data_IF_097690691648
#
_entry.id   IF_097690691648
#
_cell.length_a   1.000
_cell.length_b   1.000
_cell.length_c   1.000
_cell.angle_alpha   90.00
_cell.angle_beta   90.00
_cell.angle_gamma   90.00
#
_symmetry.space_group_name_H-M   'P 1'
#
loop_
_entity.id
_entity.type
_entity.pdbx_description
1 polymer ?
#
# COMPACT_ATOMS: atom_id res chain seq x y z
N UNK A 1 -1.44 -30.05 -54.78
CA UNK A 1 -0.73 -30.76 -53.64
C UNK A 1 0.37 -29.77 -52.82
N UNK A 2 1.16 -29.36 -53.73
CA UNK A 2 2.23 -28.60 -52.55
C UNK A 2 1.27 -27.09 -52.39
N UNK A 3 0.63 -26.51 -52.69
CA UNK A 3 -0.32 -25.17 -52.71
C UNK A 3 -1.31 -25.43 -50.92
N UNK A 4 -1.71 -26.75 -50.80
CA UNK A 4 -2.27 -27.32 -49.91
C UNK A 4 -1.58 -27.92 -48.66
N UNK A 5 -0.61 -28.15 -48.57
CA UNK A 5 0.54 -28.77 -47.64
C UNK A 5 0.92 -27.27 -46.98
N UNK A 6 1.17 -26.19 -48.10
CA UNK A 6 1.96 -25.02 -47.19
C UNK A 6 1.10 -24.58 -46.65
N UNK A 7 -0.70 -24.58 -46.97
CA UNK A 7 -1.25 -23.79 -46.22
C UNK A 7 -1.64 -24.23 -44.75
N UNK A 8 -1.84 -26.12 -44.39
CA UNK A 8 -2.26 -26.60 -43.36
C UNK A 8 -0.70 -26.38 -42.79
N UNK A 9 0.50 -26.14 -42.63
CA UNK A 9 1.31 -26.09 -42.62
C UNK A 9 1.38 -24.66 -41.26
N UNK A 10 1.54 -23.77 -41.95
CA UNK A 10 0.99 -21.99 -41.78
C UNK A 10 -0.40 -22.41 -40.72
N UNK A 11 -1.26 -23.18 -40.91
CA UNK A 11 -2.35 -23.07 -39.62
C UNK A 11 -1.60 -23.79 -38.42
N UNK A 12 -0.95 -24.78 -38.58
CA UNK A 12 -0.31 -25.71 -37.16
C UNK A 12 0.67 -24.53 -36.77
N UNK A 13 1.23 -23.95 -37.31
CA UNK A 13 1.97 -22.82 -36.69
C UNK A 13 1.67 -21.64 -36.32
N UNK A 14 0.76 -21.32 -36.40
CA UNK A 14 -0.77 -20.45 -35.72
C UNK A 14 -1.11 -20.40 -34.74
N UNK A 15 -1.65 -21.73 -34.36
CA UNK A 15 -2.30 -22.49 -33.69
C UNK A 15 -1.09 -22.59 -32.37
N UNK A 16 0.39 -23.33 -32.81
CA UNK A 16 1.41 -23.31 -31.40
C UNK A 16 1.56 -21.69 -30.87
N UNK A 17 1.66 -20.40 -31.52
CA UNK A 17 1.72 -19.45 -30.81
C UNK A 17 0.63 -18.95 -29.92
N UNK A 18 -0.29 -19.17 -30.29
CA UNK A 18 -2.09 -18.71 -29.14
C UNK A 18 -1.71 -20.36 -27.89
N UNK A 19 -0.91 -21.15 -28.02
CA UNK A 19 -0.56 -21.89 -26.89
C UNK A 19 -0.14 -21.54 -25.67
N UNK A 20 0.78 -20.66 -25.68
CA UNK A 20 2.15 -20.45 -24.92
C UNK A 20 1.76 -18.80 -24.04
N UNK A 21 0.22 -18.40 -24.14
CA UNK A 21 -0.17 -17.68 -23.02
C UNK A 21 -0.77 -18.20 -22.09
N UNK A 22 -0.25 -19.38 -21.60
CA UNK A 22 -1.26 -20.21 -20.55
C UNK A 22 -0.73 -20.07 -19.32
N UNK A 23 -0.89 -19.07 -18.55
CA UNK A 23 -0.85 -19.12 -17.37
C UNK A 23 0.32 -19.98 -16.49
N UNK A 24 1.45 -19.26 -16.41
CA UNK A 24 2.41 -18.83 -15.31
C UNK A 24 1.68 -18.58 -13.99
N UNK A 25 1.43 -19.56 -13.36
CA UNK A 25 0.44 -19.41 -12.03
C UNK A 25 1.79 -18.54 -11.70
N UNK A 26 1.48 -17.96 -10.70
CA UNK A 26 2.56 -17.52 -9.59
C UNK A 26 3.08 -17.81 -9.16
N UNK A 27 4.30 -18.02 -8.79
CA UNK A 27 5.54 -18.74 -8.52
C UNK A 27 4.89 -18.59 -6.42
N UNK A 28 5.13 -17.41 -6.08
CA UNK A 28 4.99 -17.00 -5.09
C UNK A 28 4.06 -15.42 -5.12
N UNK A 29 3.40 -15.49 -4.22
CA UNK A 29 2.37 -13.88 -3.86
C UNK A 29 3.39 -12.91 -3.18
N UNK A 30 3.67 -11.43 -3.24
CA UNK A 30 4.84 -10.81 -3.05
C UNK A 30 3.46 -9.69 -1.99
N UNK A 31 3.57 -9.98 -0.78
CA UNK A 31 2.66 -9.32 0.12
C UNK A 31 3.59 -7.91 1.11
N UNK A 32 3.37 -6.84 0.47
CA UNK A 32 4.16 -5.25 1.75
C UNK A 32 2.85 -5.93 2.95
N UNK A 33 3.49 -5.20 4.09
CA UNK A 33 2.80 -4.98 4.86
C UNK A 33 3.37 -3.71 6.09
N UNK A 34 2.83 -3.15 7.27
CA UNK A 34 2.84 -2.33 8.05
C UNK A 34 3.12 -2.77 9.58
N UNK A 35 4.54 -3.09 10.01
CA UNK A 35 4.46 -3.91 11.84
C UNK A 35 3.78 -2.96 12.68
N UNK A 36 3.78 -1.73 12.55
CA UNK A 36 3.50 -1.24 13.60
C UNK A 36 2.08 -0.96 13.68
N UNK A 37 1.28 -1.53 12.86
CA UNK A 37 -0.47 -1.79 12.62
C UNK A 37 -0.82 -3.18 13.33
N UNK A 38 -1.31 -3.54 14.67
CA UNK A 38 -1.79 -4.75 14.93
C UNK A 38 -3.11 -5.11 13.93
N UNK A 39 -2.41 -5.60 12.80
CA UNK A 39 -3.83 -6.04 11.80
C UNK A 39 -3.71 -7.57 11.49
N UNK A 40 -4.59 -8.35 11.06
CA UNK A 40 -5.08 -9.81 10.92
C UNK A 40 -4.18 -10.55 9.97
N UNK A 41 -3.11 -9.59 9.39
CA UNK A 41 -2.16 -10.65 8.40
C UNK A 41 -1.02 -10.69 9.08
N UNK A 42 -0.97 -10.28 10.40
CA UNK A 42 0.13 -10.77 11.52
C UNK A 42 -0.42 -12.35 12.21
N UNK A 43 -1.36 -12.48 12.38
CA UNK A 43 -1.81 -13.83 12.47
C UNK A 43 -1.53 -14.80 11.53
N UNK A 44 -2.11 -14.67 10.22
CA UNK A 44 -1.50 -15.39 9.14
C UNK A 44 -0.38 -15.75 8.57
N UNK A 45 0.61 -14.92 9.32
CA UNK A 45 2.09 -14.83 8.63
C UNK A 45 2.81 -16.16 9.91
N UNK A 46 2.05 -16.02 11.16
CA UNK A 46 2.21 -17.22 11.61
C UNK A 46 1.94 -18.58 11.23
N UNK A 47 0.80 -18.25 10.85
CA UNK A 47 -0.53 -19.94 10.44
C UNK A 47 0.18 -20.02 9.24
N UNK A 48 0.27 -19.19 8.03
CA UNK A 48 0.67 -19.62 7.14
C UNK A 48 -0.82 -20.06 6.16
N UNK A 49 -1.76 -19.49 6.65
CA UNK A 49 -2.91 -19.96 6.15
C UNK A 49 -3.16 -19.68 4.50
N UNK A 50 -2.87 -17.95 4.30
CA UNK A 50 -3.12 -17.76 3.33
C UNK A 50 -2.14 -18.42 1.94
N UNK A 51 -1.17 -19.08 2.27
CA UNK A 51 0.14 -19.95 1.47
C UNK A 51 -0.46 -21.13 1.61
N UNK A 52 -1.46 -21.84 2.68
CA UNK A 52 -2.02 -23.02 2.20
C UNK A 52 -3.52 -22.84 0.88
N UNK A 53 -4.24 -21.82 1.46
CA UNK A 53 -5.32 -21.50 0.94
C UNK A 53 -4.82 -20.88 -0.77
N UNK A 54 -4.37 -20.47 -1.33
CA UNK A 54 -4.00 -20.01 -2.11
C UNK A 54 -2.85 -21.17 -3.58
N UNK A 55 -2.24 -22.15 -2.48
CA UNK A 55 -1.28 -23.11 -2.91
C UNK A 55 -0.36 -22.99 -3.60
N UNK A 56 0.17 -21.51 -3.28
CA UNK A 56 1.62 -21.25 -3.57
C UNK A 56 2.07 -20.20 -2.15
N UNK A 57 3.29 -19.99 -2.16
CA UNK A 57 4.22 -19.06 -1.05
C UNK A 57 3.90 -17.82 -0.96
N UNK A 58 3.27 -17.49 0.12
CA UNK A 58 3.18 -15.80 0.41
C UNK A 58 4.23 -15.06 1.46
N UNK A 59 4.68 -14.06 0.31
CA UNK A 59 6.27 -13.73 0.99
C UNK A 59 5.49 -12.04 1.55
N UNK A 60 6.18 -11.46 2.62
CA UNK A 60 5.40 -10.74 3.43
C UNK A 60 7.04 -10.21 3.42
N UNK A 61 6.66 -8.44 2.91
CA UNK A 61 7.87 -7.50 3.16
C UNK A 61 7.16 -6.69 4.17
N UNK A 62 8.00 -5.89 4.96
CA UNK A 62 7.48 -5.22 5.93
C UNK A 62 8.08 -3.76 5.16
N UNK A 63 7.27 -2.65 5.12
CA UNK A 63 7.66 -1.23 5.02
C UNK A 63 7.09 -0.39 5.98
N UNK A 64 7.90 1.04 5.60
CA UNK A 64 7.90 1.93 7.02
C UNK A 64 6.41 2.82 6.74
N UNK A 65 6.20 2.71 5.42
CA UNK A 65 4.69 3.39 5.46
C UNK A 65 4.14 2.75 3.98
N UNK A 66 2.85 3.29 3.68
CA UNK A 66 2.01 3.00 2.68
C UNK A 66 2.39 3.63 1.12
N UNK A 67 3.39 4.64 1.41
CA UNK A 67 3.98 5.48 0.41
C UNK A 67 4.76 4.63 -0.22
N UNK A 68 5.51 4.27 0.42
CA UNK A 68 7.11 3.38 0.05
C UNK A 68 6.74 2.07 -0.15
N UNK A 69 4.95 0.80 0.42
CA UNK A 69 4.41 0.13 -0.51
C UNK A 69 4.29 0.50 -1.71
N UNK A 70 3.33 1.63 -2.02
CA UNK A 70 3.41 1.93 -3.19
C UNK A 70 4.19 2.43 -4.31
N UNK A 71 5.18 2.76 -3.98
CA UNK A 71 6.63 2.59 -5.02
C UNK A 71 7.31 1.40 -5.17
N UNK A 72 7.07 0.20 -3.89
CA UNK A 72 7.49 -1.01 -4.44
C UNK A 72 6.48 -1.71 -4.95
N UNK A 73 5.19 -1.45 -5.33
CA UNK A 73 4.23 -1.71 -6.54
C UNK A 73 4.07 -1.17 -7.57
N UNK A 74 4.31 -0.59 -7.49
CA UNK A 74 4.38 0.19 -9.03
C UNK A 74 6.09 -0.20 -9.87
N UNK A 75 7.07 -0.72 -8.86
CA UNK A 75 8.33 -1.21 -9.09
C UNK A 75 8.26 -2.03 -9.66
N UNK A 76 7.25 -3.33 -9.33
CA UNK A 76 6.78 -4.58 -9.30
C UNK A 76 7.60 -5.84 -8.54
N UNK A 77 7.94 -5.32 -7.21
CA UNK A 77 8.75 -5.65 -6.17
C UNK A 77 7.63 -6.57 -5.61
N UNK A 78 6.26 -5.64 -5.33
CA UNK A 78 5.44 -6.55 -4.74
C UNK A 78 4.19 -6.59 -5.78
N UNK A 79 3.10 -7.35 -5.12
CA UNK A 79 1.86 -8.03 -5.80
C UNK A 79 0.72 -7.12 -5.09
N UNK A 80 0.50 -6.96 -3.57
CA UNK A 80 -0.50 -6.57 -2.79
C UNK A 80 0.17 -6.05 -1.97
N UNK A 81 -0.43 -4.90 -1.40
CA UNK A 81 -0.18 -3.87 -0.64
C UNK A 81 -1.40 -4.20 0.23
N UNK A 82 -0.62 -4.94 1.57
CA UNK A 82 -1.96 -4.74 3.08
C UNK A 82 -1.62 -4.06 3.78
N UNK A 83 -2.66 -3.03 4.55
CA UNK A 83 -2.96 -1.98 5.51
C UNK A 83 -1.96 -0.70 4.97
N UNK A 84 -2.44 -0.37 3.86
CA UNK A 84 -1.48 0.49 3.14
C UNK A 84 -2.10 2.33 3.57
N UNK A 85 -2.92 2.10 4.02
CA UNK A 85 -3.67 3.68 4.24
C UNK A 85 -4.52 4.22 3.47
N UNK A 86 -5.11 4.81 3.67
CA UNK A 86 -6.77 5.61 2.46
C UNK A 86 -5.26 6.77 1.75
N UNK A 87 -4.61 7.53 2.27
CA UNK A 87 -4.23 8.76 1.90
C UNK A 87 -3.21 8.63 0.75
N UNK A 88 -2.32 7.46 1.08
CA UNK A 88 -1.25 6.69 -0.07
C UNK A 88 -1.95 6.39 -1.50
N UNK A 89 -3.25 5.73 -0.84
CA UNK A 89 -3.84 4.97 -2.51
C UNK A 89 -4.54 6.24 -3.14
N UNK A 90 -5.21 7.34 -1.91
CA UNK A 90 -5.95 8.41 -3.07
C UNK A 90 -4.85 8.93 -3.91
N UNK A 91 -3.59 9.42 -3.01
CA UNK A 91 -2.43 9.95 -3.83
C UNK A 91 -2.48 9.18 -5.07
N UNK A 92 -2.15 7.79 -5.34
CA UNK A 92 -1.24 7.05 -6.04
C UNK A 92 -2.44 6.92 -7.21
N UNK A 93 -3.61 7.15 -6.72
CA UNK A 93 -5.26 7.01 -7.86
C UNK A 93 -5.14 8.33 -8.39
N UNK A 94 -4.99 9.37 -7.69
CA UNK A 94 -4.47 10.78 -8.28
C UNK A 94 -3.88 11.13 -9.44
N UNK A 95 -2.34 10.30 -8.83
CA UNK A 95 -1.52 10.23 -10.05
C UNK A 95 -1.38 9.04 -11.03
N UNK A 96 -2.76 9.01 -11.28
CA UNK A 96 -3.30 7.74 -12.29
C UNK A 96 -1.82 6.44 -12.21
N UNK A 97 -1.69 5.96 -11.12
CA UNK A 97 -1.08 4.77 -10.99
C UNK A 97 -1.90 3.79 -11.27
N UNK A 98 -1.58 2.24 -11.73
CA UNK A 98 -2.46 1.76 -12.26
C UNK A 98 -2.60 0.15 -11.00
N UNK A 99 -3.11 0.93 -10.12
CA UNK A 99 -3.46 -0.10 -8.66
C UNK A 99 -4.62 0.17 -8.46
N UNK A 100 -5.38 -0.87 -7.59
CA UNK A 100 -6.71 -1.61 -7.88
C UNK A 100 -6.79 -1.26 -5.96
N UNK A 101 -8.51 -1.09 -5.71
CA UNK A 101 -8.40 -1.07 -4.46
C UNK A 101 -9.07 -3.13 -4.80
N UNK A 102 -8.42 -3.64 -3.44
CA UNK A 102 -9.86 -4.83 -3.41
C UNK A 102 -10.25 -5.11 -2.73
N UNK A 103 -10.22 -4.87 -1.57
CA UNK A 103 -10.90 -4.49 0.06
C UNK A 103 -10.56 -3.69 0.85
N UNK A 104 -11.18 -3.52 1.57
CA UNK A 104 -10.94 -2.75 2.88
C UNK A 104 -10.35 -3.77 4.31
N UNK A 105 -9.46 -4.00 4.72
CA UNK A 105 -8.58 -4.92 5.36
C UNK A 105 -9.00 -4.57 7.08
N UNK A 106 -9.33 -3.28 7.22
CA UNK A 106 -9.57 -2.73 8.74
C UNK A 106 -9.88 -1.48 8.39
N UNK A 107 -10.77 -1.24 9.61
CA UNK A 107 -11.46 0.45 10.07
C UNK A 107 -10.51 0.50 11.52
N UNK A 108 -10.89 1.69 11.94
CA UNK A 108 -10.81 1.85 12.88
C UNK A 108 -11.10 3.47 13.12
N UNK A 109 -11.60 3.65 14.62
CA UNK A 109 -12.36 5.08 15.00
C UNK A 109 -11.45 6.44 15.28
N UNK A 110 -11.80 7.09 15.19
CA UNK A 110 -11.61 8.13 15.61
C UNK A 110 -10.29 8.50 16.25
N UNK A 111 -9.80 7.89 17.41
CA UNK A 111 -8.81 8.03 18.25
C UNK A 111 -7.27 6.95 18.14
N UNK A 112 -8.13 6.39 16.64
CA UNK A 112 -6.55 5.52 16.05
C UNK A 112 -5.94 6.76 15.40
N UNK A 113 -5.82 8.00 15.56
CA UNK A 113 -4.71 8.81 15.21
C UNK A 113 -4.55 9.93 16.07
N UNK A 114 -3.42 10.06 16.52
CA UNK A 114 -3.56 11.04 17.81
C UNK A 114 -1.95 12.08 17.31
N UNK A 115 -1.70 12.75 17.99
CA UNK A 115 -0.56 13.65 17.92
C UNK A 115 0.03 13.65 19.39
N UNK A 116 1.33 12.94 19.95
CA UNK A 116 2.65 12.72 20.79
C UNK A 116 2.89 13.83 21.09
N UNK A 117 2.91 15.09 21.88
CA UNK A 117 4.16 15.75 22.63
C UNK A 117 5.09 15.48 23.77
N UNK A 118 6.07 16.04 23.65
CA UNK A 118 7.13 15.85 24.73
C UNK A 118 6.15 16.69 25.91
N UNK A 119 6.23 15.96 27.67
CA UNK A 119 5.79 16.26 28.57
C UNK A 119 6.80 18.09 28.60
N UNK A 120 7.88 18.07 28.14
CA UNK A 120 8.98 19.04 28.43
C UNK A 120 8.39 20.26 27.00
N UNK A 121 7.85 20.09 26.45
CA UNK A 121 7.11 21.15 25.60
C UNK A 121 6.34 21.83 26.16
N UNK A 122 5.34 21.44 27.14
CA UNK A 122 4.02 22.74 27.96
C UNK A 122 2.68 22.58 26.74
N UNK A 123 3.46 21.30 25.44
CA UNK A 123 2.62 21.71 24.55
C UNK A 123 0.89 20.63 24.90
N UNK A 124 0.13 21.46 24.85
CA UNK A 124 -1.41 20.48 25.39
C UNK A 124 -2.63 20.71 23.94
N UNK A 125 -3.45 20.18 24.11
CA UNK A 125 -4.64 20.85 23.33
C UNK A 125 -5.14 21.59 23.18
N UNK A 126 -5.13 22.17 24.64
CA UNK A 126 -5.69 23.58 24.76
C UNK A 126 -4.43 24.89 24.19
N UNK A 127 -3.49 24.47 23.97
CA UNK A 127 -2.21 25.68 23.28
C UNK A 127 -2.03 25.27 22.17
N UNK A 128 -2.47 24.30 21.38
CA UNK A 128 -1.73 23.33 20.11
C UNK A 128 -0.98 24.41 19.09
N UNK A 129 -1.73 25.60 19.01
CA UNK A 129 -1.29 26.66 18.24
C UNK A 129 0.25 26.80 18.56
N UNK A 130 0.32 26.67 19.47
CA UNK A 130 2.11 26.65 20.02
C UNK A 130 3.00 26.06 19.65
N UNK A 131 2.47 25.27 18.51
CA UNK A 131 3.40 24.37 17.91
C UNK A 131 4.33 25.15 16.57
N UNK A 132 3.33 26.26 16.03
CA UNK A 132 4.28 27.09 15.32
C UNK A 132 5.66 26.86 15.78
N UNK A 133 6.25 27.32 14.97
CA UNK A 133 7.93 27.49 15.30
C UNK A 133 8.62 26.13 16.19
N UNK A 134 8.16 25.16 15.99
CA UNK A 134 8.13 23.86 16.97
C UNK A 134 8.78 23.00 15.67
N UNK A 135 9.84 21.79 15.58
CA UNK A 135 10.04 20.69 15.51
C UNK A 135 9.00 19.80 15.42
N UNK A 136 8.11 19.51 14.15
CA UNK A 136 7.45 18.45 13.94
C UNK A 136 7.62 17.39 12.84
N UNK A 137 7.67 15.99 13.58
CA UNK A 137 7.86 14.95 12.80
C UNK A 137 6.30 13.98 12.36
N UNK A 138 6.04 13.95 10.91
CA UNK A 138 4.84 13.42 10.33
C UNK A 138 5.38 12.39 9.21
N UNK A 139 4.85 11.65 9.46
CA UNK A 139 5.31 10.63 7.90
C UNK A 139 4.39 11.62 6.61
N UNK A 140 5.28 11.86 5.45
CA UNK A 140 4.54 12.81 4.37
C UNK A 140 3.67 11.36 3.40
N UNK A 141 2.95 12.37 3.00
CA UNK A 141 1.92 11.67 2.12
C UNK A 141 0.40 10.24 2.44
N UNK A 142 0.75 10.71 3.84
CA UNK A 142 0.16 9.80 4.76
C UNK A 142 -1.00 10.22 5.99
N UNK A 143 -2.21 9.37 5.87
CA UNK A 143 -3.07 9.69 7.04
C UNK A 143 -2.67 10.99 7.99
N UNK A 144 -1.40 10.29 8.62
CA UNK A 144 -1.25 11.16 9.51
C UNK A 144 -0.80 12.75 9.37
N UNK A 145 -0.33 13.12 8.19
CA UNK A 145 -0.08 13.84 7.72
C UNK A 145 -1.55 14.90 7.06
N UNK A 146 -1.73 14.34 7.19
CA UNK A 146 -3.78 15.08 6.52
C UNK A 146 -4.43 15.17 7.61
N UNK A 147 -4.34 14.67 8.87
CA UNK A 147 -4.82 14.79 9.74
C UNK A 147 -4.18 15.75 10.71
N UNK A 148 -2.45 15.90 10.86
CA UNK A 148 -2.19 17.17 11.55
C UNK A 148 -2.30 18.28 10.86
N UNK A 149 -2.42 18.41 9.36
CA UNK A 149 -2.61 19.26 8.80
C UNK A 149 -3.63 20.14 8.86
N UNK A 150 -5.41 18.96 8.68
CA UNK A 150 -6.73 19.31 8.90
C UNK A 150 -6.46 19.99 10.73
N UNK A 151 -6.32 19.39 11.92
CA UNK A 151 -5.99 19.51 12.91
C UNK A 151 -5.20 20.96 13.25
N UNK A 152 -3.99 21.35 12.35
CA UNK A 152 -3.45 22.44 12.31
C UNK A 152 -4.69 24.26 12.28
N UNK A 153 -5.14 23.40 10.99
CA UNK A 153 -6.18 24.31 10.35
C UNK A 153 -7.16 24.65 11.67
N UNK A 154 -7.63 24.15 12.10
CA UNK A 154 -8.57 24.58 13.42
C UNK A 154 -8.18 25.10 14.44
N UNK A 155 -6.69 24.91 15.10
CA UNK A 155 -6.86 25.60 15.97
C UNK A 155 -5.76 26.81 15.68
N UNK A 156 -5.97 26.88 14.44
CA UNK A 156 -5.27 28.67 13.64
C UNK A 156 -3.53 28.39 13.50
N UNK A 157 -3.10 27.29 13.79
CA UNK A 157 -1.72 27.03 13.87
C UNK A 157 -1.47 27.16 11.92
N UNK A 158 -0.32 28.11 11.44
CA UNK A 158 0.31 27.94 9.92
C UNK A 158 1.39 26.95 9.94
N UNK A 159 1.17 25.93 9.39
CA UNK A 159 2.12 24.61 9.42
C UNK A 159 3.28 24.43 8.60
N UNK A 160 3.32 25.44 7.96
CA UNK A 160 4.30 26.08 7.26
C UNK A 160 5.52 26.71 8.02
N UNK A 161 5.40 26.98 9.31
CA UNK A 161 5.80 27.55 10.29
C UNK A 161 6.39 26.72 11.08
N UNK A 162 6.57 25.41 10.66
CA UNK A 162 6.74 24.19 11.52
C UNK A 162 8.34 23.26 11.08
#
# INVERSE_FOLDING_TARGET
MKKIISTVLGMVLAFSLYSSVANSAAKEVRVAYFVEWPSPNLEDMNKKAYSKALGVPVKWTNFSNGVAMTDAMLAGDIDISYSQGLMPYINAVKAKAPIKLVDVAMEYGMGGTTCVTSKKSGITKANASELEGKKVAVPLGTMAEYVFTESMKIVGADRKKM
#
